data_IF_183592277488
#
_entry.id   IF_183592277488
#
_cell.length_a   1.000
_cell.length_b   1.000
_cell.length_c   1.000
_cell.angle_alpha   90.00
_cell.angle_beta   90.00
_cell.angle_gamma   90.00
#
_symmetry.space_group_name_H-M   'P 1'
#
loop_
_entity.id
_entity.type
_entity.pdbx_description
1 polymer ?
#
# COMPACT_ATOMS: atom_id res chain seq x y z
N UNK A 1 20.21 4.49 2.30
CA UNK A 1 19.12 3.61 2.41
C UNK A 1 19.52 2.94 4.23
N UNK A 2 18.41 2.37 4.35
CA UNK A 2 18.33 1.95 6.21
C UNK A 2 19.29 0.55 6.30
N UNK A 3 19.49 0.09 7.42
CA UNK A 3 19.85 -1.23 7.51
C UNK A 3 18.40 -2.40 7.82
N UNK A 4 18.75 -3.30 7.42
CA UNK A 4 17.71 -4.74 8.11
C UNK A 4 17.19 -4.62 9.62
N UNK A 5 16.43 -4.13 9.48
CA UNK A 5 16.02 -4.15 11.44
C UNK A 5 15.79 -2.84 12.10
N UNK A 6 16.71 -2.05 11.20
CA UNK A 6 16.50 -0.64 11.82
C UNK A 6 14.53 0.22 11.93
N UNK A 7 14.63 0.99 13.16
CA UNK A 7 13.35 1.23 13.43
C UNK A 7 12.52 2.29 11.67
N UNK A 8 14.00 2.64 11.49
CA UNK A 8 12.93 3.27 10.23
C UNK A 8 13.45 2.65 8.68
N UNK A 9 13.71 1.12 9.07
CA UNK A 9 13.37 0.55 7.80
C UNK A 9 11.93 0.28 7.30
N UNK A 10 11.50 0.20 6.30
CA UNK A 10 10.19 -0.31 5.15
C UNK A 10 9.98 -1.25 5.61
N UNK A 11 8.63 -1.48 6.33
CA UNK A 11 8.06 -2.78 6.41
C UNK A 11 6.79 -3.37 5.44
N UNK A 12 6.56 -4.41 5.35
CA UNK A 12 5.47 -5.01 4.68
C UNK A 12 5.09 -6.64 5.58
N UNK A 13 3.88 -6.44 5.70
CA UNK A 13 2.83 -7.37 5.67
C UNK A 13 2.06 -8.11 5.18
N UNK A 14 2.38 -8.64 4.49
CA UNK A 14 1.94 -9.81 3.07
C UNK A 14 0.60 -10.19 3.41
N UNK A 15 -0.12 -10.46 5.16
CA UNK A 15 -1.48 -10.11 5.44
C UNK A 15 -2.08 -9.05 5.70
N UNK A 16 -1.76 -8.08 5.30
CA UNK A 16 -2.21 -6.44 4.77
C UNK A 16 -2.18 -6.15 3.49
N UNK A 17 -2.15 -6.81 2.57
CA UNK A 17 -1.60 -6.46 1.35
C UNK A 17 -1.90 -4.72 0.99
N UNK A 18 -2.99 -4.16 1.40
CA UNK A 18 -3.40 -2.64 1.84
C UNK A 18 -2.31 -1.70 1.83
N UNK A 19 -1.34 -2.12 2.44
CA UNK A 19 -0.37 -1.60 3.06
C UNK A 19 1.16 -1.22 2.28
N UNK A 20 1.03 -2.44 1.37
CA UNK A 20 2.23 -2.59 0.34
C UNK A 20 2.45 -1.27 -0.60
N UNK A 21 1.26 -0.23 -0.85
CA UNK A 21 1.66 1.27 -1.44
C UNK A 21 2.14 1.68 -0.82
N UNK A 22 2.19 2.15 0.16
CA UNK A 22 2.78 2.33 1.38
C UNK A 22 4.06 2.36 1.67
N UNK A 23 4.53 0.69 1.73
CA UNK A 23 5.72 0.32 1.62
C UNK A 23 6.74 0.78 0.16
N UNK A 24 5.90 0.94 -0.79
CA UNK A 24 6.64 1.20 -1.65
C UNK A 24 7.08 2.74 -1.83
N UNK A 25 6.36 3.75 -1.40
CA UNK A 25 6.18 5.07 -0.92
C UNK A 25 7.42 5.35 0.26
N UNK A 26 7.33 4.29 1.33
CA UNK A 26 8.56 4.77 2.41
C UNK A 26 9.89 4.48 1.60
N UNK A 27 10.33 3.38 0.63
CA UNK A 27 11.44 2.91 -0.24
C UNK A 27 11.93 4.04 -1.11
N UNK A 28 10.89 4.89 -1.77
CA UNK A 28 10.78 5.85 -2.70
C UNK A 28 11.41 6.98 -1.95
N UNK A 29 10.77 7.48 -0.96
CA UNK A 29 11.58 8.64 0.02
C UNK A 29 13.13 8.07 0.41
N UNK A 30 13.56 6.72 1.25
CA UNK A 30 14.86 6.13 1.29
C UNK A 30 15.25 6.30 -0.15
N UNK A 31 15.25 6.38 -1.09
CA UNK A 31 15.78 6.45 -2.54
C UNK A 31 16.41 7.33 -2.78
N UNK A 32 15.35 8.49 -2.68
CA UNK A 32 15.83 10.13 -3.14
C UNK A 32 16.42 10.48 -2.01
N UNK A 33 16.67 10.12 -0.74
CA UNK A 33 17.43 10.93 0.44
C UNK A 33 18.88 10.02 0.13
N UNK A 34 19.52 8.84 -0.06
CA UNK A 34 20.39 7.90 -0.51
C UNK A 34 20.95 8.42 -2.03
N UNK A 35 20.08 9.53 -2.96
CA UNK A 35 20.53 9.29 -4.18
C UNK A 35 20.88 7.73 -4.90
N UNK A 36 19.79 6.86 -4.57
CA UNK A 36 20.04 5.58 -5.34
C UNK A 36 19.13 6.09 -6.82
N UNK A 37 19.42 5.65 -7.92
CA UNK A 37 18.67 6.10 -9.15
C UNK A 37 18.62 4.71 -9.78
N UNK A 38 19.51 3.53 -9.71
CA UNK A 38 19.99 2.28 -10.64
C UNK A 38 18.39 2.02 -10.26
N UNK A 39 17.53 1.27 -11.35
CA UNK A 39 16.81 0.40 -11.25
C UNK A 39 17.05 -0.93 -10.71
N UNK A 40 18.41 -1.74 -10.96
CA UNK A 40 18.36 -3.01 -10.28
C UNK A 40 18.75 -2.58 -8.89
N UNK A 41 19.35 -1.89 -8.51
CA UNK A 41 19.69 -1.48 -7.23
C UNK A 41 18.36 -1.16 -6.21
N UNK A 42 17.03 -0.83 -6.88
CA UNK A 42 16.13 -0.15 -6.16
C UNK A 42 15.36 -1.51 -6.32
N UNK A 43 15.42 -2.27 -7.15
CA UNK A 43 14.83 -3.79 -7.23
C UNK A 43 15.10 -4.62 -6.26
N UNK A 44 16.27 -4.75 -5.92
CA UNK A 44 17.30 -5.34 -4.86
C UNK A 44 16.94 -4.51 -3.40
N UNK A 45 17.19 -3.72 -3.22
CA UNK A 45 16.52 -2.54 -2.17
C UNK A 45 14.81 -3.11 -1.75
N UNK A 46 14.00 -3.53 -2.79
CA UNK A 46 12.14 -3.78 -2.39
C UNK A 46 12.20 -4.88 -1.93
N UNK A 47 13.30 -6.00 -2.64
CA UNK A 47 12.95 -7.55 -1.91
C UNK A 47 13.97 -7.34 -0.60
N UNK A 48 14.52 -6.62 0.03
CA UNK A 48 15.53 -6.48 0.95
C UNK A 48 15.01 -6.90 2.74
N UNK A 49 13.30 -5.63 2.19
CA UNK A 49 12.49 -5.42 3.58
C UNK A 49 11.29 -6.95 3.83
N UNK A 50 11.23 -7.20 2.52
CA UNK A 50 9.99 -8.36 3.08
C UNK A 50 10.74 -9.47 3.78
N UNK A 51 9.55 -10.19 4.06
CA UNK A 51 9.58 -11.85 4.13
C UNK A 51 10.19 -12.28 3.49
N UNK A 52 10.84 -13.64 3.66
CA UNK A 52 11.72 -14.58 2.49
C UNK A 52 10.72 -14.84 2.04
N UNK A 53 9.60 -15.31 2.21
CA UNK A 53 8.35 -15.83 0.98
C UNK A 53 8.29 -15.34 -0.07
N UNK A 54 7.87 -13.89 0.90
CA UNK A 54 7.19 -12.66 -0.32
C UNK A 54 8.98 -12.30 -1.24
N UNK A 55 9.75 -12.27 -0.51
CA UNK A 55 11.56 -11.87 -1.62
C UNK A 55 11.32 -13.24 -2.63
N UNK A 56 11.25 -14.05 -2.52
CA UNK A 56 10.79 -15.47 -3.68
C UNK A 56 10.08 -15.20 -4.41
N UNK A 57 8.76 -14.76 -4.25
CA UNK A 57 8.19 -14.54 -5.02
C UNK A 57 8.25 -13.27 -6.41
N UNK A 58 8.69 -11.92 -5.64
CA UNK A 58 8.94 -11.23 -6.58
C UNK A 58 10.19 -11.49 -6.75
N UNK A 59 11.48 -12.08 -6.61
CA UNK A 59 12.68 -12.18 -7.68
C UNK A 59 12.22 -13.28 -8.62
N UNK A 60 11.61 -13.71 -8.71
CA UNK A 60 11.05 -14.75 -9.40
C UNK A 60 9.76 -14.22 -10.58
N UNK A 61 9.75 -12.54 -10.45
CA UNK A 61 9.24 -12.10 -11.43
C UNK A 61 10.08 -11.32 -12.46
N UNK A 62 9.60 -11.72 -13.47
CA UNK A 62 10.23 -11.17 -15.05
C UNK A 62 10.88 -9.88 -15.36
N UNK A 63 9.89 -9.08 -14.69
CA UNK A 63 9.98 -7.84 -13.84
C UNK A 63 11.54 -6.98 -13.01
N UNK A 64 11.89 -8.23 -12.27
CA UNK A 64 12.86 -7.74 -11.58
C UNK A 64 13.92 -8.27 -12.52
N UNK A 65 13.98 -8.53 -13.40
CA UNK A 65 15.39 -8.93 -14.21
C UNK A 65 16.25 -7.49 -14.70
N UNK A 66 17.35 -7.05 -15.12
CA UNK A 66 18.12 -5.71 -15.35
C UNK A 66 17.62 -5.28 -16.61
N UNK A 67 16.45 -5.71 -17.40
CA UNK A 67 15.84 -5.33 -18.75
C UNK A 67 14.72 -4.32 -17.97
N UNK A 68 13.95 -5.03 -17.30
CA UNK A 68 12.83 -3.77 -16.70
C UNK A 68 13.32 -2.78 -15.83
N UNK A 69 12.50 -2.09 -15.25
CA UNK A 69 12.26 -0.84 -14.96
C UNK A 69 12.11 -0.61 -13.52
N UNK A 70 12.21 -0.42 -12.16
CA UNK A 70 11.75 -0.18 -11.05
C UNK A 70 10.37 -0.17 -11.09
N UNK A 71 9.60 0.71 -11.91
CA UNK A 71 8.64 0.87 -12.13
C UNK A 71 7.55 0.11 -12.63
N UNK A 72 7.69 -0.70 -13.45
CA UNK A 72 7.30 -2.03 -14.19
C UNK A 72 7.50 -3.07 -13.05
N UNK A 73 8.64 -3.55 -12.37
CA UNK A 73 8.94 -4.60 -11.11
C UNK A 73 7.37 -3.88 -10.08
N UNK A 74 7.46 -2.60 -9.48
CA UNK A 74 6.41 -2.20 -9.06
C UNK A 74 5.05 -2.49 -8.66
N UNK A 75 4.62 -2.46 -10.56
CA UNK A 75 3.62 -2.47 -11.04
C UNK A 75 3.31 -3.86 -11.17
N UNK A 76 3.99 -4.84 -11.49
CA UNK A 76 4.00 -6.55 -11.68
C UNK A 76 3.65 -6.52 -9.61
N UNK A 77 4.25 -6.75 -8.79
CA UNK A 77 4.78 -6.84 -7.81
C UNK A 77 3.05 -6.37 -7.20
N UNK A 78 2.33 -5.29 -7.32
CA UNK A 78 0.87 -4.80 -6.85
C UNK A 78 0.09 -5.27 -7.64
N UNK A 79 0.43 -5.85 -8.83
CA UNK A 79 -0.31 -7.11 -9.41
C UNK A 79 -0.89 -8.69 -8.49
N UNK A 80 0.27 -8.93 -7.78
CA UNK A 80 0.19 -10.22 -7.17
C UNK A 80 -0.78 -10.03 -6.03
N UNK A 81 -1.17 -8.72 -5.23
CA UNK A 81 -2.06 -9.02 -3.96
C UNK A 81 -3.00 -7.78 -4.19
N UNK A 82 -3.88 -8.61 -4.75
CA UNK A 82 -5.43 -7.66 -4.80
C UNK A 82 -5.83 -7.25 -3.62
N UNK A 83 -6.17 -6.03 -3.79
CA UNK A 83 -6.86 -5.69 -2.80
C UNK A 83 -5.63 -4.08 -2.09
N UNK A 84 -4.57 -4.53 -2.73
CA UNK A 84 -3.63 -3.30 -2.67
C UNK A 84 -4.11 -1.98 -3.64
N UNK A 85 -5.15 -1.73 -4.49
CA UNK A 85 -5.55 -0.93 -5.01
C UNK A 85 -6.00 0.16 -4.02
N UNK A 86 -5.64 1.42 -4.57
CA UNK A 86 -6.40 2.49 -3.94
C UNK A 86 -7.66 2.04 -4.58
N UNK A 87 -7.67 1.71 -5.93
CA UNK A 87 -9.32 1.18 -6.49
C UNK A 87 -9.90 0.08 -5.85
N UNK A 88 -9.67 -0.28 -4.64
CA UNK A 88 -10.74 -0.83 -3.66
C UNK A 88 -12.00 -0.02 -3.53
N UNK A 89 -12.82 0.67 -4.66
CA UNK A 89 -13.92 1.10 -4.66
C UNK A 89 -14.42 0.86 -2.87
N UNK A 90 -14.15 1.74 -1.78
CA UNK A 90 -15.12 1.84 -1.24
C UNK A 90 -16.37 1.48 -1.70
N UNK A 91 -17.24 0.76 -2.01
CA UNK A 91 -18.38 0.71 -2.00
C UNK A 91 -19.06 1.02 -1.45
N UNK A 92 -20.77 0.96 -1.70
CA UNK A 92 -21.65 1.58 -0.95
C UNK A 92 -22.16 0.34 0.16
N UNK A 93 -21.69 -0.99 -0.37
CA UNK A 93 -21.49 -1.77 0.54
C UNK A 93 -20.76 -1.88 1.74
N UNK A 94 -19.48 -0.89 2.09
CA UNK A 94 -18.51 -0.97 2.86
C UNK A 94 -19.05 -0.14 3.50
N UNK A 95 -19.66 1.30 2.78
CA UNK A 95 -20.80 2.62 3.93
C UNK A 95 -21.80 1.91 4.39
N UNK A 96 -22.42 0.90 3.78
CA UNK A 96 -23.81 0.50 4.48
C UNK A 96 -23.51 -0.25 5.70
N UNK A 97 -22.20 -0.97 5.66
CA UNK A 97 -21.76 -2.14 6.39
C UNK A 97 -21.77 -1.51 7.95
N UNK A 98 -20.25 -0.40 7.46
CA UNK A 98 -20.11 0.96 8.76
C UNK A 98 -21.12 1.49 8.99
N UNK A 99 -22.23 1.97 8.34
CA UNK A 99 -23.59 2.25 9.10
C UNK A 99 -24.12 1.32 9.95
N UNK A 100 -24.73 0.45 9.32
CA UNK A 100 -25.10 -0.71 10.19
C UNK A 100 -24.57 -1.22 11.16
N UNK A 101 -23.09 -1.31 11.23
CA UNK A 101 -22.45 -1.87 12.53
C UNK A 101 -22.56 -0.75 13.55
N UNK A 102 -22.21 0.51 13.51
CA UNK A 102 -22.51 1.43 14.29
C UNK A 102 -23.85 2.30 15.00
N UNK A 103 -24.97 1.60 14.05
CA UNK A 103 -26.01 1.52 14.33
C UNK A 103 -26.50 0.67 15.48
N UNK A 104 -25.97 -0.28 15.23
CA UNK A 104 -26.52 -1.49 16.07
C UNK A 104 -25.83 -1.42 17.58
N UNK A 105 -23.77 -1.36 17.46
CA UNK A 105 -23.10 -1.06 18.40
C UNK A 105 -23.78 0.47 19.41
N UNK A 106 -23.90 1.72 18.50
CA UNK A 106 -24.33 3.11 18.79
C UNK A 106 -22.58 3.31 18.90
N UNK A 107 -22.81 4.80 19.10
CA UNK A 107 -22.22 5.47 19.22
C UNK A 107 -21.67 6.60 20.64
N UNK A 108 -21.16 5.69 21.54
CA UNK A 108 -21.28 6.07 23.01
C UNK A 108 -20.23 7.04 23.46
N UNK A 109 -18.83 7.27 23.24
CA UNK A 109 -17.69 8.43 23.38
C UNK A 109 -17.61 9.31 21.95
N UNK A 110 -17.11 10.43 21.98
CA UNK A 110 -16.35 10.84 21.75
C UNK A 110 -14.81 10.27 20.67
N UNK A 111 -14.31 9.68 20.76
CA UNK A 111 -13.64 8.56 20.64
C UNK A 111 -14.54 7.76 19.21
N UNK A 112 -15.27 7.05 19.70
CA UNK A 112 -16.12 6.70 18.77
C UNK A 112 -16.59 6.88 17.76
N UNK A 113 -16.90 8.21 17.68
CA UNK A 113 -17.33 8.64 16.92
C UNK A 113 -16.30 9.42 15.85
N UNK A 114 -15.17 10.11 16.61
CA UNK A 114 -14.24 9.98 15.76
C UNK A 114 -13.20 8.75 14.86
N UNK A 115 -13.19 7.64 15.09
CA UNK A 115 -13.59 6.44 14.25
C UNK A 115 -14.18 6.25 13.29
N UNK A 116 -15.48 6.38 13.95
CA UNK A 116 -16.51 6.70 12.74
C UNK A 116 -16.13 7.08 11.44
N UNK A 117 -16.45 8.78 12.03
CA UNK A 117 -16.35 9.72 11.33
C UNK A 117 -14.65 9.67 10.48
N UNK A 118 -13.68 9.02 10.61
CA UNK A 118 -12.47 8.65 10.09
C UNK A 118 -12.60 8.02 9.20
N UNK A 119 -13.38 6.69 9.28
CA UNK A 119 -14.03 5.60 8.53
C UNK A 119 -14.66 5.94 7.05
N UNK A 120 -16.06 6.44 8.11
CA UNK A 120 -16.69 7.28 6.89
C UNK A 120 -16.01 8.55 6.11
N UNK A 121 -15.40 8.99 6.60
CA UNK A 121 -14.32 9.91 5.41
C UNK A 121 -13.43 9.36 4.04
N UNK A 122 -12.72 8.49 4.86
CA UNK A 122 -11.80 7.80 3.92
C UNK A 122 -12.86 7.01 2.98
N UNK A 123 -14.31 6.30 3.20
CA UNK A 123 -15.22 5.63 2.44
C UNK A 123 -15.52 6.72 0.95
N UNK A 124 -15.72 7.77 1.87
CA UNK A 124 -17.12 8.84 0.90
C UNK A 124 -16.03 9.65 0.01
N UNK A 125 -14.89 9.69 0.29
CA UNK A 125 -14.07 10.37 -0.24
C UNK A 125 -13.64 9.95 -1.63
N UNK A 126 -13.67 8.81 -1.87
CA UNK A 126 -13.51 7.80 -2.51
C UNK A 126 -14.70 7.51 -4.29
N UNK A 127 -15.34 7.86 -3.15
CA UNK A 127 -16.91 7.79 -3.68
C UNK A 127 -17.33 9.16 -4.60
N UNK A 128 -16.64 10.25 -4.54
CA UNK A 128 -16.96 11.88 -4.55
C UNK A 128 -16.25 12.43 -6.00
N UNK A 129 -15.21 11.46 -6.17
CA UNK A 129 -13.79 11.88 -6.62
C UNK A 129 -13.66 10.84 -7.83
N UNK A 130 -15.03 9.91 -8.21
CA UNK A 130 -14.32 9.40 -9.60
C UNK A 130 -13.46 9.73 -10.52
N UNK A 131 -12.42 9.49 -10.57
CA UNK A 131 -11.63 9.76 -11.95
C UNK A 131 -11.68 11.30 -12.57
N UNK A 132 -10.95 12.53 -12.32
CA UNK A 132 -10.08 13.48 -13.04
C UNK A 132 -9.09 13.29 -13.40
N UNK A 133 -8.41 13.25 -14.04
CA UNK A 133 -7.33 13.31 -14.81
C UNK A 133 -6.93 12.43 -16.06
N UNK A 134 -7.24 12.69 -16.64
CA UNK A 134 -6.59 13.14 -18.30
C UNK A 134 -6.92 14.60 -19.06
N UNK A 135 -5.63 14.89 -18.69
CA UNK A 135 -5.11 16.23 -19.92
C UNK A 135 -3.84 15.74 -20.70
#
# INVERSE_FOLDING_TARGET
>A
MPARGDRNAPQFDSSKPRELPRYFGDLEFHFARAAVTDDTEKKQHATRFVSVADQDVWEALEEFKPASTYNEFKAAVLRLYPGTDADREFSLADLDTLVGEYARVGILSKGDYSEFYRQFLVITQYQLFPHNLHL
#
